data_IF_603381263826
#
_entry.id   IF_603381263826
#
_cell.length_a   1.000
_cell.length_b   1.000
_cell.length_c   1.000
_cell.angle_alpha   90.00
_cell.angle_beta   90.00
_cell.angle_gamma   90.00
#
_symmetry.space_group_name_H-M   'P 1'
#
loop_
_entity.id
_entity.type
_entity.pdbx_description
1 polymer ?
#
# COMPACT_ATOMS: atom_id res chain seq x y z
N UNK A 1 -22.22 -32.04 7.38
CA UNK A 1 -21.95 -31.60 5.95
C UNK A 1 -22.16 -30.32 5.87
N UNK A 2 -20.60 -29.57 5.95
CA UNK A 2 -20.65 -27.74 6.14
C UNK A 2 -20.19 -27.22 4.81
N UNK A 3 -21.00 -26.33 4.96
CA UNK A 3 -20.93 -24.73 3.93
C UNK A 3 -21.23 -24.93 2.65
N UNK A 4 -22.41 -24.23 2.17
CA UNK A 4 -22.17 -22.97 1.34
C UNK A 4 -21.02 -21.87 1.25
N UNK A 5 -20.65 -21.94 0.03
CA UNK A 5 -19.36 -21.03 -0.16
C UNK A 5 -19.83 -20.49 -1.56
N UNK A 6 -19.72 -18.91 -0.38
CA UNK A 6 -19.39 -17.79 -1.11
C UNK A 6 -20.01 -17.01 -2.64
N UNK A 7 -21.53 -16.13 -2.00
CA UNK A 7 -21.40 -15.09 -2.19
C UNK A 7 -20.85 -13.93 -1.89
N UNK A 8 -19.82 -13.48 -2.61
CA UNK A 8 -19.06 -12.06 -2.51
C UNK A 8 -18.65 -11.53 -3.53
N UNK A 9 -19.52 -10.64 -4.41
CA UNK A 9 -19.20 -9.06 -5.03
C UNK A 9 -17.96 -9.20 -5.93
N UNK A 10 -18.64 -9.10 -7.05
CA UNK A 10 -18.09 -8.32 -8.82
C UNK A 10 -18.53 -7.12 -8.59
N UNK A 11 -17.83 -6.01 -7.81
CA UNK A 11 -17.49 -4.42 -8.01
C UNK A 11 -16.00 -3.94 -8.03
N UNK A 12 -15.57 -4.62 -9.22
CA UNK A 12 -14.82 -3.59 -10.40
C UNK A 12 -15.44 -2.39 -10.69
N UNK A 13 -14.71 -1.23 -10.39
CA UNK A 13 -15.59 -0.20 -10.83
C UNK A 13 -15.45 -0.14 -12.63
N UNK A 14 -16.51 0.27 -13.62
CA UNK A 14 -16.59 0.76 -14.89
C UNK A 14 -16.81 2.00 -14.72
N UNK A 15 -15.13 2.23 -15.35
CA UNK A 15 -15.54 4.41 -15.27
C UNK A 15 -16.07 4.49 -16.69
N UNK A 16 -17.24 4.86 -16.63
CA UNK A 16 -17.76 5.62 -18.04
C UNK A 16 -17.12 6.36 -19.05
N UNK A 17 -17.12 5.73 -20.10
CA UNK A 17 -16.65 6.82 -21.62
C UNK A 17 -17.68 8.17 -21.38
N UNK A 18 -16.76 9.24 -21.06
CA UNK A 18 -17.10 10.65 -21.31
C UNK A 18 -16.92 10.80 -22.95
N UNK A 19 -17.93 10.68 -23.71
CA UNK A 19 -18.14 10.87 -25.02
C UNK A 19 -17.71 12.40 -25.67
N UNK A 20 -16.46 13.25 -25.20
CA UNK A 20 -16.22 14.65 -26.14
C UNK A 20 -15.70 14.05 -27.52
N UNK A 21 -16.13 14.76 -28.40
CA UNK A 21 -15.65 14.69 -29.36
C UNK A 21 -13.77 15.59 -30.04
N UNK A 22 -12.86 14.58 -29.67
CA UNK A 22 -11.71 14.92 -29.73
C UNK A 22 -10.77 13.86 -29.47
N UNK A 23 -10.13 12.93 -30.42
CA UNK A 23 -9.24 11.94 -29.83
C UNK A 23 -9.48 10.84 -29.15
N UNK A 24 -9.53 9.27 -30.23
CA UNK A 24 -9.19 8.24 -29.37
C UNK A 24 -8.40 7.87 -28.53
N UNK A 25 -8.20 7.89 -27.81
CA UNK A 25 -6.83 7.92 -26.68
C UNK A 25 -6.96 6.52 -26.88
N UNK A 26 -6.25 5.20 -27.32
CA UNK A 26 -6.90 4.24 -26.83
C UNK A 26 -5.49 3.88 -25.39
N UNK A 27 -6.49 4.12 -24.46
CA UNK A 27 -5.65 3.96 -22.88
C UNK A 27 -5.96 1.98 -22.98
N UNK A 28 -4.54 1.55 -23.28
CA UNK A 28 -4.21 0.04 -22.96
C UNK A 28 -4.37 0.14 -21.64
N UNK A 29 -5.42 -0.98 -21.47
CA UNK A 29 -5.47 -1.63 -20.07
C UNK A 29 -4.26 -1.65 -19.49
N UNK A 30 -3.93 -1.10 -18.05
CA UNK A 30 -2.83 -1.25 -17.58
C UNK A 30 -3.01 -2.90 -16.96
N UNK A 31 -2.42 -3.47 -17.08
CA UNK A 31 -2.57 -4.79 -16.52
C UNK A 31 -2.16 -5.16 -15.50
N UNK A 32 -3.12 -4.37 -14.13
CA UNK A 32 -2.52 -4.84 -13.04
C UNK A 32 -2.21 -6.20 -12.39
N UNK A 33 -0.86 -6.57 -12.38
CA UNK A 33 -0.37 -7.68 -11.81
C UNK A 33 -0.75 -7.73 -10.18
N UNK A 34 -1.49 -8.67 -10.18
CA UNK A 34 -1.73 -8.56 -8.17
C UNK A 34 -0.65 -9.29 -7.98
N UNK A 35 -0.18 -8.99 -7.35
CA UNK A 35 1.25 -10.10 -5.94
C UNK A 35 0.53 -10.36 -4.32
N UNK A 36 0.27 -12.04 -5.21
CA UNK A 36 -0.74 -12.71 -3.59
C UNK A 36 0.76 -12.91 -3.01
N UNK A 37 0.37 -12.58 -1.43
CA UNK A 37 0.69 -13.35 -0.27
C UNK A 37 2.10 -12.77 0.38
N UNK A 38 2.36 -11.63 0.17
CA UNK A 38 3.10 -10.95 1.55
C UNK A 38 2.76 -11.29 2.90
N UNK A 39 3.19 -11.94 4.11
CA UNK A 39 2.53 -12.32 5.21
C UNK A 39 2.16 -10.98 5.90
N UNK A 40 0.50 -10.81 5.72
CA UNK A 40 -0.16 -9.36 6.36
C UNK A 40 -0.21 -8.35 5.59
N UNK A 41 -0.11 -8.21 3.86
CA UNK A 41 -0.28 -7.56 2.56
C UNK A 41 -0.24 -8.05 1.43
N UNK A 42 -1.56 -7.62 0.85
CA UNK A 42 -1.70 -7.12 -0.60
C UNK A 42 -1.23 -6.20 -1.39
N UNK A 43 -0.81 -6.44 -2.70
CA UNK A 43 0.44 -5.80 -3.71
C UNK A 43 -0.26 -5.59 -4.87
N UNK A 44 -0.30 -4.47 -5.18
CA UNK A 44 -0.81 -4.17 -6.31
C UNK A 44 -0.19 -2.83 -7.20
N UNK A 45 0.45 -3.30 -8.67
CA UNK A 45 1.10 -2.46 -9.31
C UNK A 45 1.06 -2.30 -10.29
N UNK A 46 1.09 -1.54 -10.98
CA UNK A 46 0.64 -0.58 -12.08
C UNK A 46 2.14 0.32 -12.48
N UNK A 47 2.08 0.48 -14.35
CA UNK A 47 3.63 1.37 -14.44
C UNK A 47 3.91 2.39 -13.99
N UNK A 48 2.99 2.98 -13.11
CA UNK A 48 3.59 4.24 -12.53
C UNK A 48 3.46 3.94 -11.17
N UNK A 49 2.54 3.02 -10.53
CA UNK A 49 2.03 3.43 -9.13
C UNK A 49 2.34 1.89 -8.26
N UNK A 50 2.52 1.78 -7.16
CA UNK A 50 2.89 0.66 -6.29
C UNK A 50 1.98 1.02 -5.31
N UNK A 51 0.59 -0.65 -4.58
CA UNK A 51 -0.18 0.10 -4.04
C UNK A 51 0.17 -0.67 -3.07
N UNK A 52 0.18 -1.01 -1.71
CA UNK A 52 0.65 -1.92 -0.36
C UNK A 52 -0.80 -1.61 0.49
N UNK A 53 -1.69 -2.49 0.45
CA UNK A 53 -2.80 -2.66 1.30
C UNK A 53 -2.43 -3.65 2.62
N UNK A 54 -2.17 -3.18 3.73
CA UNK A 54 -1.73 -3.69 4.90
C UNK A 54 -2.63 -4.17 5.79
N UNK A 55 -2.54 -5.37 5.95
CA UNK A 55 -3.90 -5.93 7.52
C UNK A 55 -3.30 -6.34 8.56
N UNK A 56 -3.63 -5.24 9.05
CA UNK A 56 -3.33 -4.64 10.68
C UNK A 56 -3.10 -5.89 11.41
N UNK A 57 -3.92 -6.37 11.43
CA UNK A 57 -4.34 -7.68 12.53
C UNK A 57 -3.43 -9.09 11.84
N UNK A 58 -2.82 -8.87 10.63
CA UNK A 58 -1.84 -9.83 10.72
C UNK A 58 -0.46 -9.74 10.92
N UNK A 59 -0.09 -8.55 11.08
CA UNK A 59 1.09 -7.74 11.79
C UNK A 59 1.19 -7.74 13.17
N UNK A 60 2.37 -8.45 13.62
CA UNK A 60 2.39 -9.13 14.88
C UNK A 60 4.19 -8.81 15.63
N UNK A 61 4.89 -7.65 14.61
CA UNK A 61 6.13 -7.10 15.03
C UNK A 61 6.16 -5.83 13.95
N UNK A 62 7.00 -4.79 14.56
CA UNK A 62 7.43 -3.76 13.56
C UNK A 62 8.51 -4.29 12.43
N UNK A 63 9.06 -5.58 13.19
CA UNK A 63 9.86 -5.90 11.90
C UNK A 63 9.28 -6.69 10.95
N UNK A 64 8.23 -6.91 11.28
CA UNK A 64 7.32 -8.03 9.84
C UNK A 64 6.49 -6.79 9.22
N UNK A 65 6.41 -5.66 9.38
CA UNK A 65 5.93 -4.34 8.80
C UNK A 65 7.13 -3.79 7.87
N UNK A 66 7.85 -3.45 8.05
CA UNK A 66 9.47 -3.16 7.49
C UNK A 66 9.56 -4.46 6.48
N UNK A 67 9.74 -5.44 6.93
CA UNK A 67 9.91 -6.60 5.72
C UNK A 67 8.67 -6.81 4.69
N UNK A 68 7.26 -6.31 5.03
CA UNK A 68 6.13 -6.32 4.54
C UNK A 68 5.74 -5.11 3.42
N UNK A 69 6.32 -3.86 4.09
CA UNK A 69 6.72 -2.52 3.55
C UNK A 69 7.79 -2.70 2.31
N UNK A 70 9.26 -3.36 3.06
CA UNK A 70 10.28 -3.80 1.61
C UNK A 70 10.08 -4.49 0.53
N UNK A 71 9.11 -5.33 0.77
CA UNK A 71 8.88 -6.38 -0.55
C UNK A 71 7.69 -5.89 -1.31
N UNK A 72 6.98 -5.45 -0.33
CA UNK A 72 6.01 -4.35 -1.42
C UNK A 72 6.59 -3.14 -2.29
N UNK A 73 7.29 -2.65 -1.63
CA UNK A 73 7.76 -1.35 -2.21
C UNK A 73 8.54 -1.64 -3.06
N UNK A 74 9.49 -2.89 -3.34
CA UNK A 74 10.83 -3.10 -3.45
C UNK A 74 12.05 -2.45 -3.35
N UNK A 75 11.76 -2.13 -1.81
CA UNK A 75 12.87 -1.35 -1.09
C UNK A 75 13.97 -1.58 -1.55
N UNK A 76 15.55 -1.35 -1.45
CA UNK A 76 17.25 -1.87 -1.77
C UNK A 76 17.18 -2.44 -0.54
N UNK A 77 18.38 -3.18 0.05
CA UNK A 77 18.57 -4.67 0.10
C UNK A 77 19.67 -3.48 1.77
N UNK A 78 19.92 -2.53 1.56
CA UNK A 78 20.59 -1.52 2.43
C UNK A 78 19.14 -0.74 3.02
N UNK A 79 18.00 -1.07 3.13
CA UNK A 79 16.87 -0.35 3.94
C UNK A 79 17.32 -0.46 5.24
N UNK A 80 17.37 -0.20 6.13
CA UNK A 80 17.45 0.09 7.57
C UNK A 80 16.34 -0.46 8.66
N UNK A 81 15.26 -0.51 7.98
CA UNK A 81 14.66 -1.31 8.49
C UNK A 81 13.81 -0.66 10.16
N UNK A 82 13.69 0.64 9.90
CA UNK A 82 13.11 1.54 11.41
C UNK A 82 12.52 2.65 10.92
N UNK A 83 11.91 3.87 11.52
CA UNK A 83 11.31 4.76 10.54
C UNK A 83 12.00 5.87 9.80
N UNK A 84 13.02 6.44 10.46
CA UNK A 84 14.05 6.77 9.75
C UNK A 84 14.39 6.98 8.17
N UNK A 85 14.98 5.53 8.46
CA UNK A 85 15.19 4.58 7.03
C UNK A 85 13.89 4.66 6.04
N UNK A 86 12.81 4.63 6.81
CA UNK A 86 11.28 4.65 5.91
C UNK A 86 10.91 5.82 5.35
N UNK A 87 11.18 7.09 5.94
CA UNK A 87 11.03 8.23 5.74
C UNK A 87 11.80 8.55 4.40
N UNK A 88 13.33 8.17 4.68
CA UNK A 88 14.38 8.49 3.23
C UNK A 88 13.85 7.57 2.37
N UNK A 89 13.68 6.08 2.20
CA UNK A 89 13.31 5.45 0.82
C UNK A 89 12.51 5.75 0.71
N UNK A 90 11.01 6.78 0.85
CA UNK A 90 9.75 7.10 0.48
C UNK A 90 9.53 8.33 0.04
N UNK A 91 10.89 8.88 0.55
CA UNK A 91 10.72 10.72 -0.35
C UNK A 91 11.70 10.85 -1.23
N UNK A 92 12.74 9.60 -1.11
CA UNK A 92 13.94 9.91 -2.43
C UNK A 92 13.27 8.92 -3.56
N UNK A 93 13.18 10.01 -4.68
CA UNK A 93 12.62 9.50 -5.78
C UNK A 93 13.58 8.59 -6.41
N UNK A 94 14.98 8.74 -6.43
CA UNK A 94 16.19 7.78 -6.85
C UNK A 94 16.13 6.81 -6.25
N UNK A 95 15.11 6.11 -5.23
CA UNK A 95 14.93 5.03 -4.73
C UNK A 95 13.73 4.12 -5.18
N UNK A 96 12.47 4.94 -5.05
CA UNK A 96 10.85 4.88 -4.96
C UNK A 96 10.71 5.16 -6.96
N UNK A 97 11.06 4.60 -7.99
CA UNK A 97 11.17 5.54 -9.36
C UNK A 97 9.06 5.34 -9.40
N UNK A 98 8.52 5.11 -8.80
CA UNK A 98 6.79 4.89 -8.60
C UNK A 98 6.01 5.43 -7.54
N UNK A 99 4.76 6.20 -7.74
CA UNK A 99 4.37 6.42 -6.88
C UNK A 99 4.14 5.55 -6.05
N UNK A 100 3.61 5.73 -4.79
CA UNK A 100 3.55 4.67 -3.38
C UNK A 100 2.27 4.86 -2.86
N UNK A 101 1.18 4.10 -2.44
CA UNK A 101 -0.43 4.16 -2.06
C UNK A 101 -0.01 3.08 -0.93
N UNK A 102 0.09 3.52 0.23
CA UNK A 102 -0.07 2.71 1.82
C UNK A 102 -1.06 2.70 2.08
N UNK A 103 -1.96 1.66 2.18
CA UNK A 103 -3.27 1.50 3.18
C UNK A 103 -2.66 0.78 4.41
N UNK A 104 -3.57 1.11 5.31
CA UNK A 104 -3.29 -0.13 6.40
C UNK A 104 -4.87 -0.30 6.72
N UNK A 105 -5.50 -1.49 6.80
CA UNK A 105 -6.82 -1.70 7.37
C UNK A 105 -6.97 -2.40 8.83
N UNK A 106 -7.40 -2.10 9.77
CA UNK A 106 -7.61 -2.69 11.13
C UNK A 106 -6.71 -2.38 11.98
N UNK A 107 -6.56 -0.86 11.90
CA UNK A 107 -5.84 -0.23 12.40
C UNK A 107 -5.92 -0.60 14.16
N UNK A 108 -6.51 -0.82 14.90
CA UNK A 108 -6.93 -1.22 16.52
C UNK A 108 -6.27 -2.61 16.63
N UNK A 109 -6.34 -3.34 15.41
CA UNK A 109 -5.49 -4.87 15.86
C UNK A 109 -4.10 -4.28 14.92
N UNK A 110 -3.76 -3.44 14.88
CA UNK A 110 -2.26 -3.17 14.73
C UNK A 110 -1.60 -2.41 15.95
N UNK A 111 -2.32 -1.32 16.49
CA UNK A 111 -2.09 -1.10 18.07
C UNK A 111 -2.09 -1.95 18.81
N UNK A 112 -3.01 -3.15 18.75
CA UNK A 112 -3.14 -4.10 19.73
C UNK A 112 -1.80 -4.89 19.64
N UNK A 113 -1.28 -5.20 18.49
CA UNK A 113 0.02 -5.81 18.07
C UNK A 113 1.15 -5.15 18.25
N UNK A 114 1.59 -4.25 18.21
CA UNK A 114 2.48 -2.95 17.86
C UNK A 114 2.87 -2.46 19.59
N UNK A 115 1.46 -1.33 19.92
CA UNK A 115 1.50 -0.89 20.79
C UNK A 115 1.01 0.81 20.37
N UNK A 116 0.26 1.61 21.05
CA UNK A 116 0.22 3.00 20.38
C UNK A 116 1.14 3.96 19.84
N UNK A 117 2.21 4.31 20.81
CA UNK A 117 3.31 4.80 20.68
C UNK A 117 3.88 4.78 18.98
N UNK A 118 4.30 3.48 18.94
CA UNK A 118 4.97 3.30 17.37
C UNK A 118 4.29 3.43 16.40
N UNK A 119 2.87 2.67 16.66
CA UNK A 119 2.04 3.35 15.20
C UNK A 119 1.47 4.44 15.40
N UNK A 120 1.49 5.24 16.21
CA UNK A 120 1.39 6.40 16.04
C UNK A 120 2.35 7.28 15.75
N UNK A 121 3.68 6.80 15.87
CA UNK A 121 5.00 7.21 15.17
C UNK A 121 5.75 6.69 14.00
N UNK A 122 4.66 5.82 12.97
CA UNK A 122 4.71 5.22 12.01
C UNK A 122 3.43 5.92 11.41
N UNK A 123 2.60 6.31 11.71
CA UNK A 123 1.12 7.10 11.43
C UNK A 123 2.16 8.78 10.69
N UNK A 124 2.88 9.05 12.00
CA UNK A 124 3.51 10.33 11.96
C UNK A 124 4.32 10.35 10.44
N UNK A 125 5.22 9.41 10.76
CA UNK A 125 5.98 9.08 9.27
C UNK A 125 5.85 9.15 8.00
N UNK A 126 4.56 8.11 8.03
CA UNK A 126 3.95 8.17 6.60
C UNK A 126 3.25 9.26 6.00
N UNK A 127 2.76 9.76 6.92
CA UNK A 127 1.93 11.02 6.67
C UNK A 127 3.07 12.35 6.28
N UNK A 128 4.09 12.14 7.14
CA UNK A 128 5.10 13.36 6.49
C UNK A 128 6.12 13.23 4.99
N UNK A 129 5.70 11.72 5.50
CA UNK A 129 6.51 11.45 3.79
C UNK A 129 5.63 11.46 2.23
N UNK A 130 4.07 11.74 2.94
CA UNK A 130 3.37 11.86 1.72
C UNK A 130 3.23 12.97 1.53
N UNK A 131 3.82 14.13 2.61
CA UNK A 131 3.72 15.67 2.43
C UNK A 131 4.73 16.14 1.03
N UNK A 132 5.62 15.32 1.16
CA UNK A 132 6.95 15.68 0.39
C UNK A 132 6.49 15.55 -1.23
N UNK A 133 5.64 14.59 -1.71
CA UNK A 133 4.44 14.59 -3.22
C UNK A 133 3.69 13.81 -2.79
N UNK A 134 2.61 15.38 -3.48
CA UNK A 134 1.41 14.51 -3.37
C UNK A 134 0.50 13.40 -4.24
N UNK A 135 1.37 12.71 -5.26
CA UNK A 135 1.06 11.62 -5.76
C UNK A 135 1.03 10.39 -5.06
N UNK A 136 1.84 10.44 -4.40
CA UNK A 136 1.76 9.66 -3.09
C UNK A 136 1.11 9.47 -1.80
N UNK A 137 0.08 8.65 -1.48
CA UNK A 137 -0.72 8.67 -0.64
C UNK A 137 -0.91 7.84 0.82
N UNK A 138 -1.28 8.04 1.70
CA UNK A 138 -1.40 7.56 3.10
C UNK A 138 -3.01 7.22 3.56
N UNK A 139 -3.11 6.19 3.93
CA UNK A 139 -4.37 5.91 4.82
C UNK A 139 -4.63 4.77 5.96
N UNK A 140 -5.36 5.29 6.84
CA UNK A 140 -5.45 4.30 8.04
C UNK A 140 -6.54 3.95 8.38
N UNK A 141 -6.46 3.07 8.49
CA UNK A 141 -8.30 2.73 8.97
C UNK A 141 -8.07 1.98 9.88
N UNK A 142 -9.04 1.85 10.95
CA UNK A 142 -9.57 1.61 12.83
C UNK A 142 -9.60 0.15 12.43
#
# INVERSE_FOLDING_TARGET
MKKLMVLTSALLLNLVAVQSHAGVYNVTADSTAERAGLNGASIFESRYKILVLIQGREIKSLKQLHATLADGLKLPKTYGANLDALYDVLTDPSVIKKNWDITIIGGKDLVENLGEAKVQALIDTLNDAQEQDRMNTFMYWL
#
